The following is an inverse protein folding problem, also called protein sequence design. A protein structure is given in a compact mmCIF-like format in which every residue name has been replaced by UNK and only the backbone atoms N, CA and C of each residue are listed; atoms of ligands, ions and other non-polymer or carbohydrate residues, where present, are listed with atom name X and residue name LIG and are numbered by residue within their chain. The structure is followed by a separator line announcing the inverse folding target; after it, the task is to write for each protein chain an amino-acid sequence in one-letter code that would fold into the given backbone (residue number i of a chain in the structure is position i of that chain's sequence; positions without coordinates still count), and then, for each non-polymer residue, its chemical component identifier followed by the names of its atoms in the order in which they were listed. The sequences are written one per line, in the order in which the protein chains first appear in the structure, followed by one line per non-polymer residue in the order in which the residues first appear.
data_IF_243217055732
#
_entry.id   IF_243217055732
#
_cell.length_a   1.000
_cell.length_b   1.000
_cell.length_c   1.000
_cell.angle_alpha   90.00
_cell.angle_beta   90.00
_cell.angle_gamma   90.00
#
_symmetry.space_group_name_H-M   'P 1'
#
loop_
_entity.id
_entity.type
_entity.pdbx_description
1 polymer ?
#
# COMPACT_ATOMS: atom_id res chain seq x y z
N UNK A 1 7.78 -15.62 19.98
CA UNK A 1 7.64 -14.17 19.97
C UNK A 1 7.01 -13.78 20.74
N UNK A 2 7.67 -13.32 21.91
CA UNK A 2 7.32 -13.28 23.09
C UNK A 2 6.24 -11.49 22.84
N UNK A 3 6.97 -10.65 22.62
CA UNK A 3 6.52 -9.21 22.04
C UNK A 3 5.51 -9.41 21.10
N UNK A 4 5.66 -10.00 20.04
CA UNK A 4 4.72 -10.12 18.99
C UNK A 4 2.90 -10.56 19.67
N UNK A 5 3.15 -11.30 21.10
CA UNK A 5 2.25 -12.12 21.85
C UNK A 5 1.65 -10.74 22.76
N UNK A 6 2.34 -10.38 23.07
CA UNK A 6 1.80 -9.08 24.14
C UNK A 6 1.43 -7.97 23.35
N UNK A 7 1.90 -7.48 22.45
CA UNK A 7 0.61 -6.70 21.39
C UNK A 7 -0.24 -7.23 20.65
N UNK A 8 -0.76 -8.13 20.55
CA UNK A 8 -1.64 -8.83 19.31
C UNK A 8 -1.88 -10.18 20.47
N UNK A 9 -2.80 -10.10 21.44
CA UNK A 9 -2.71 -11.47 22.38
C UNK A 9 -3.86 -12.33 21.53
N UNK A 10 -4.71 -11.60 21.33
CA UNK A 10 -6.18 -11.56 20.83
C UNK A 10 -5.94 -12.79 19.50
N UNK A 11 -4.74 -12.73 18.77
CA UNK A 11 -4.27 -13.36 17.35
C UNK A 11 -3.16 -14.05 17.71
N UNK A 12 -1.92 -14.31 18.34
CA UNK A 12 -1.65 -14.56 18.20
C UNK A 12 -1.34 -15.58 19.74
N UNK A 13 -1.92 -15.54 20.69
CA UNK A 13 -1.47 -16.20 22.47
C UNK A 13 -1.42 -17.70 21.96
N UNK A 14 -1.83 -18.63 21.12
CA UNK A 14 -2.38 -19.92 21.17
C UNK A 14 -1.36 -20.18 19.67
N UNK A 15 -0.70 -19.45 18.95
CA UNK A 15 -0.49 -20.01 17.27
C UNK A 15 1.18 -20.29 18.13
N UNK A 16 1.71 -21.12 17.38
CA UNK A 16 2.99 -21.74 16.87
C UNK A 16 3.68 -20.71 16.48
N UNK A 17 5.23 -20.59 15.89
CA UNK A 17 5.61 -20.38 14.70
C UNK A 17 5.72 -20.99 13.39
N UNK A 18 5.41 -22.36 13.91
CA UNK A 18 5.37 -23.00 12.68
C UNK A 18 3.97 -22.59 12.04
N UNK A 19 2.77 -22.33 13.35
CA UNK A 19 1.07 -22.47 12.46
C UNK A 19 1.40 -20.92 12.31
N UNK A 20 1.62 -19.68 12.73
CA UNK A 20 2.22 -18.83 12.50
C UNK A 20 2.90 -18.05 10.51
N UNK A 21 3.63 -19.41 10.41
CA UNK A 21 3.92 -19.61 9.17
C UNK A 21 3.16 -19.97 7.78
N UNK A 22 2.96 -20.83 8.46
CA UNK A 22 1.22 -21.64 7.61
C UNK A 22 0.71 -20.98 7.40
N UNK A 23 0.28 -19.65 8.34
CA UNK A 23 -1.17 -18.63 8.05
C UNK A 23 -0.44 -17.94 7.01
N UNK A 24 0.49 -17.39 7.30
CA UNK A 24 1.61 -16.19 6.61
C UNK A 24 1.64 -17.10 4.80
N UNK A 25 2.08 -18.08 5.06
CA UNK A 25 2.26 -18.30 3.61
C UNK A 25 1.08 -18.92 2.72
N UNK A 26 -0.39 -19.39 3.84
CA UNK A 26 -1.64 -19.16 3.09
C UNK A 26 -2.05 -17.97 2.17
N UNK A 27 -1.90 -17.10 3.24
CA UNK A 27 -2.52 -15.46 2.74
C UNK A 27 -1.36 -15.04 1.47
N UNK A 28 -0.41 -15.32 1.26
CA UNK A 28 0.47 -14.94 0.41
C UNK A 28 -0.18 -16.08 -0.80
N UNK A 29 -0.25 -17.28 -0.77
CA UNK A 29 -0.40 -18.27 -1.75
C UNK A 29 -2.08 -17.59 -2.35
N UNK A 30 -3.31 -17.25 -1.65
CA UNK A 30 -4.91 -16.58 -1.66
C UNK A 30 -4.17 -15.26 -2.34
N UNK A 31 -3.42 -14.13 -2.28
CA UNK A 31 -3.55 -13.00 -1.98
C UNK A 31 -2.37 -12.75 -3.71
N UNK A 32 -1.85 -13.83 -3.39
CA UNK A 32 -0.55 -13.22 -4.57
C UNK A 32 -0.05 -11.74 -4.78
N UNK A 33 0.52 -11.50 -3.93
CA UNK A 33 1.13 -10.21 -3.78
C UNK A 33 1.74 -9.82 -4.61
N UNK A 34 2.92 -10.58 -4.98
CA UNK A 34 3.84 -11.02 -6.26
C UNK A 34 3.34 -10.02 -7.46
N UNK A 35 2.16 -10.65 -8.04
CA UNK A 35 1.62 -10.53 -9.67
C UNK A 35 1.03 -9.17 -8.79
N UNK A 36 0.87 -8.43 -7.79
CA UNK A 36 0.14 -7.14 -7.83
C UNK A 36 1.23 -6.13 -7.67
N UNK A 37 2.36 -6.46 -6.88
CA UNK A 37 3.65 -5.60 -7.02
C UNK A 37 3.56 -5.41 -8.46
N UNK A 38 4.38 -6.51 -9.40
CA UNK A 38 4.21 -6.09 -10.65
C UNK A 38 3.50 -5.51 -11.36
N UNK A 39 2.26 -5.51 -11.20
CA UNK A 39 1.26 -4.81 -11.67
C UNK A 39 1.59 -3.38 -11.91
N UNK A 40 1.92 -3.03 -10.46
CA UNK A 40 1.82 -2.00 -9.95
C UNK A 40 2.88 -0.77 -10.77
N UNK A 41 4.17 -1.62 -10.73
CA UNK A 41 4.95 -1.33 -11.55
C UNK A 41 5.56 -1.43 -13.13
N UNK A 42 4.82 -2.22 -13.54
CA UNK A 42 4.52 -2.55 -15.04
C UNK A 42 4.06 -1.48 -16.01
N UNK A 43 3.77 -0.34 -15.67
CA UNK A 43 3.09 0.82 -16.16
C UNK A 43 3.87 2.14 -15.13
N UNK A 44 3.94 3.30 -16.03
CA UNK A 44 4.21 4.70 -15.18
C UNK A 44 2.62 5.47 -14.95
N UNK A 45 2.64 5.63 -14.07
CA UNK A 45 1.97 6.73 -13.77
C UNK A 45 1.51 8.00 -14.55
N UNK A 46 0.51 8.50 -15.11
CA UNK A 46 0.22 9.92 -15.52
C UNK A 46 1.16 10.70 -15.06
N UNK A 47 1.80 11.74 -15.54
CA UNK A 47 2.05 13.10 -14.72
C UNK A 47 1.76 14.24 -15.39
N UNK A 48 0.38 14.51 -14.50
CA UNK A 48 -0.59 15.63 -14.58
C UNK A 48 0.35 16.65 -14.56
N UNK A 49 0.72 16.78 -13.24
CA UNK A 49 1.58 18.17 -13.16
C UNK A 49 2.73 17.79 -12.50
N UNK A 50 3.79 19.27 -12.22
CA UNK A 50 5.69 18.99 -12.04
C UNK A 50 5.35 18.94 -10.78
N UNK A 51 6.64 17.41 -10.47
CA UNK A 51 6.75 17.65 -8.59
C UNK A 51 6.54 18.78 -7.56
N UNK A 52 7.30 20.15 -8.42
CA UNK A 52 6.65 21.45 -8.07
C UNK A 52 5.38 22.29 -7.64
N UNK A 53 4.71 21.92 -8.81
CA UNK A 53 3.52 22.47 -8.77
C UNK A 53 2.55 21.38 -7.72
N UNK A 54 2.94 20.10 -7.44
CA UNK A 54 2.25 19.42 -6.35
C UNK A 54 2.46 19.59 -5.35
N UNK A 55 3.69 19.96 -5.11
CA UNK A 55 4.28 20.63 -3.87
C UNK A 55 3.91 22.40 -3.41
N UNK A 56 3.43 23.04 -4.43
CA UNK A 56 2.99 23.97 -3.99
C UNK A 56 1.59 24.07 -4.00
N UNK A 57 0.69 23.16 -4.25
CA UNK A 57 -0.35 22.62 -3.94
C UNK A 57 -0.44 22.60 -2.32
N UNK A 58 0.50 22.03 -2.04
CA UNK A 58 0.97 21.45 0.11
C UNK A 58 1.26 23.18 0.72
N UNK A 59 1.92 24.03 -0.39
CA UNK A 59 2.12 24.88 0.11
C UNK A 59 0.86 26.16 0.72
N UNK A 60 0.34 26.25 -0.64
CA UNK A 60 -1.18 26.63 -0.58
C UNK A 60 -2.31 26.21 -0.11
N UNK A 61 -2.13 24.71 1.02
CA UNK A 61 -3.38 24.24 1.44
C UNK A 61 -3.87 23.87 0.67
N UNK A 62 -4.02 23.99 -0.59
CA UNK A 62 -4.87 22.68 -1.39
C UNK A 62 -4.69 21.39 -1.76
N UNK A 63 -4.45 20.88 -0.43
CA UNK A 63 -4.44 19.56 -0.72
C UNK A 63 -5.64 18.66 0.52
N UNK A 64 -6.09 17.57 0.10
CA UNK A 64 -6.63 16.68 1.14
C UNK A 64 -6.19 15.58 1.44
N UNK A 65 -6.46 14.82 2.95
CA UNK A 65 -6.24 13.24 3.32
C UNK A 65 -7.83 12.87 2.18
N UNK A 66 -7.24 11.45 1.46
CA UNK A 66 -8.07 11.02 0.47
C UNK A 66 -7.75 9.39 0.90
N UNK A 67 -9.50 8.51 1.05
CA UNK A 67 -9.13 7.20 2.04
C UNK A 67 -8.88 6.32 0.20
N UNK A 68 -8.01 5.13 0.61
CA UNK A 68 -7.62 4.23 -0.44
C UNK A 68 -8.99 4.04 -1.86
N UNK A 69 -10.09 4.09 -1.18
CA UNK A 69 -11.38 3.32 -2.08
C UNK A 69 -11.64 5.06 -3.21
N UNK A 70 -11.21 5.84 -2.58
CA UNK A 70 -11.17 7.23 -3.42
C UNK A 70 -10.28 7.68 -4.11
N UNK A 71 -8.70 7.61 -3.97
CA UNK A 71 -8.05 7.48 -4.59
C UNK A 71 -7.87 7.45 -6.70
N UNK A 72 -8.56 6.72 -6.86
CA UNK A 72 -8.97 6.78 -8.18
C UNK A 72 -9.47 7.95 -9.13
N UNK A 73 -8.72 8.37 -10.13
CA UNK A 73 -8.80 9.90 -10.10
C UNK A 73 -7.71 11.29 -10.45
N UNK A 74 -7.28 10.61 -8.61
CA UNK A 74 -6.39 11.98 -7.73
C UNK A 74 -5.28 12.04 -8.35
N UNK A 75 -4.52 13.01 -8.03
CA UNK A 75 -3.32 13.42 -8.35
C UNK A 75 -2.58 13.18 -7.10
N UNK A 76 -1.74 12.73 -6.66
CA UNK A 76 -0.67 12.57 -5.35
C UNK A 76 -0.08 13.67 -5.19
N UNK A 77 -0.10 14.24 -4.29
CA UNK A 77 0.67 15.51 -3.65
C UNK A 77 1.99 15.12 -3.23
N UNK A 78 2.37 14.16 -3.05
CA UNK A 78 2.84 13.48 -2.06
C UNK A 78 3.48 11.69 -2.53
N UNK A 79 5.08 11.62 -2.81
CA UNK A 79 5.52 10.54 -3.51
C UNK A 79 4.66 9.16 -2.24
N UNK A 80 4.29 8.43 -3.07
CA UNK A 80 4.05 6.90 -2.50
C UNK A 80 5.38 5.68 -2.70
N UNK A 81 5.51 5.22 -1.75
CA UNK A 81 6.55 4.33 -1.58
C UNK A 81 6.33 3.34 -0.96
N UNK A 82 5.67 2.22 -1.43
CA UNK A 82 5.55 0.58 -0.90
C UNK A 82 6.67 0.05 -0.50
N UNK A 83 6.58 -0.18 0.90
CA UNK A 83 7.48 -1.47 1.28
C UNK A 83 6.57 -3.28 1.30
N UNK A 84 7.52 -3.98 0.02
CA UNK A 84 8.17 -3.60 -0.71
C UNK A 84 7.80 -3.27 -1.53
N UNK A 85 8.63 -2.94 -3.07
CA UNK A 85 9.75 -3.03 -3.25
C UNK A 85 10.68 -1.83 -2.69
N UNK A 86 10.10 -0.47 -1.88
CA UNK A 86 10.94 0.44 -1.40
C UNK A 86 11.31 1.15 -2.80
N UNK A 87 11.02 1.52 -3.46
CA UNK A 87 11.24 2.53 -4.72
C UNK A 87 9.78 3.26 -5.17
N UNK A 88 10.08 4.27 -5.52
CA UNK A 88 8.58 5.31 -5.79
C UNK A 88 7.61 4.52 -6.55
N UNK A 89 7.23 4.15 -6.35
CA UNK A 89 5.14 3.80 -7.37
C UNK A 89 4.46 4.81 -8.05
N UNK A 90 4.35 6.20 -6.97
CA UNK A 90 4.52 7.30 -7.67
C UNK A 90 4.98 8.40 -6.98
N UNK A 91 5.57 9.41 -8.18
CA UNK A 91 5.78 10.48 -7.45
C UNK A 91 5.02 11.37 -7.44
N UNK A 92 5.12 12.81 -6.71
CA UNK A 92 4.38 13.80 -6.40
C UNK A 92 3.87 14.31 -7.73
N UNK A 93 2.80 15.13 -8.02
CA UNK A 93 2.31 15.25 -9.20
C UNK A 93 1.76 14.00 -10.21
N UNK A 94 1.70 13.24 -10.15
CA UNK A 94 1.34 12.20 -10.55
C UNK A 94 0.14 11.45 -10.45
N UNK A 95 -0.72 11.28 -11.22
CA UNK A 95 -2.38 10.55 -11.33
C UNK A 95 -2.34 8.89 -11.00
N UNK A 96 -3.33 8.06 -9.56
CA UNK A 96 -3.68 7.02 -9.55
C UNK A 96 -4.20 6.46 -10.59
N UNK A 97 -4.58 7.04 -11.38
CA UNK A 97 -5.11 6.29 -12.89
C UNK A 97 -6.88 6.38 -12.35
N UNK A 98 -7.49 5.30 -13.23
CA UNK A 98 -8.35 4.94 -12.90
C UNK A 98 -9.17 3.31 -11.82
N UNK A 99 -10.75 3.30 -11.49
CA UNK A 99 -11.12 2.18 -10.93
C UNK A 99 -10.17 1.09 -10.75
N UNK A 100 -9.48 0.53 -12.10
CA UNK A 100 -8.96 -0.37 -12.39
C UNK A 100 -7.15 -0.32 -12.22
N UNK A 101 -6.93 0.66 -11.44
CA UNK A 101 -5.52 1.67 -10.92
C UNK A 101 -4.66 -0.19 -10.62
N UNK A 102 -3.53 -0.11 -11.16
CA UNK A 102 -3.16 -1.27 -10.21
C UNK A 102 -2.15 -0.96 -9.05
N UNK A 103 -1.61 0.50 -9.14
CA UNK A 103 -0.92 1.21 -8.18
C UNK A 103 -2.21 1.43 -7.10
N UNK A 104 -3.46 1.49 -6.95
CA UNK A 104 -4.48 1.43 -6.21
C UNK A 104 -4.43 -0.19 -5.36
N UNK A 105 -4.53 -0.96 -6.42
CA UNK A 105 -4.86 -2.46 -5.94
C UNK A 105 -3.79 -2.71 -5.18
N UNK A 106 -2.24 -2.32 -5.24
CA UNK A 106 -1.28 -3.07 -4.79
C UNK A 106 -1.42 -2.16 -3.28
N UNK A 107 -1.40 -0.95 -2.60
CA UNK A 107 -2.19 -0.66 -2.08
C UNK A 107 -2.99 -0.90 -0.98
N UNK A 108 -4.12 -0.83 -1.88
CA UNK A 108 -5.49 -1.88 -0.55
C UNK A 108 -5.15 -3.40 -0.37
N UNK A 109 -4.34 -4.06 -0.96
CA UNK A 109 -3.50 -5.36 -1.09
C UNK A 109 -2.69 -5.26 0.17
N UNK A 110 -1.83 -4.16 0.55
CA UNK A 110 -1.17 -3.78 1.55
C UNK A 110 -2.10 -3.48 2.66
N UNK A 111 -3.15 -2.62 2.79
CA UNK A 111 -3.81 -2.73 3.78
C UNK A 111 -4.41 -3.96 4.35
N UNK A 112 -5.04 -4.77 3.11
CA UNK A 112 -5.50 -5.59 4.04
C UNK A 112 -4.76 -6.73 4.62
N UNK A 113 -3.27 -6.99 4.31
CA UNK A 113 -2.30 -7.70 4.81
C UNK A 113 -1.87 -7.62 6.57
N UNK A 114 -2.09 -5.57 6.30
CA UNK A 114 -1.67 -5.28 8.22
C UNK A 114 -3.10 -5.46 8.85
N UNK A 115 -4.32 -5.90 8.19
CA UNK A 115 -5.37 -6.23 8.89
C UNK A 115 -5.14 -7.81 9.22
N UNK A 116 -4.65 -8.18 8.44
CA UNK A 116 -4.92 -9.37 8.14
C UNK A 116 -3.61 -10.63 9.36
N UNK A 117 -2.78 -9.90 9.39
CA UNK A 117 -1.80 -9.92 10.12
C UNK A 117 -0.52 -8.90 10.94
N UNK A 118 -1.91 -8.60 12.31
CA UNK A 118 -1.67 -7.23 12.64
C UNK A 118 -0.08 -7.36 13.45
N UNK A 119 0.85 -6.32 12.71
CA UNK A 119 2.34 -6.15 12.94
C UNK A 119 3.12 -5.98 11.86
N UNK A 120 2.75 -6.74 10.64
CA UNK A 120 2.87 -6.45 9.27
C UNK A 120 2.96 -5.37 8.55
#
# INVERSE_FOLDING_TARGET
MPELVQDYPDTYANMGIHDLGDKMFAWLRENNPGARLNAAYSTLPVAEITPRDAYNAIVNNNIEMVAIENLPGRIAANSVIPYPPGIPMLLSGENFGDENSPQVGLLTLTAILGSSLPWL
#
